data_IF_007047419389
#
_entry.id   IF_007047419389
#
_cell.length_a   1.000
_cell.length_b   1.000
_cell.length_c   1.000
_cell.angle_alpha   90.00
_cell.angle_beta   90.00
_cell.angle_gamma   90.00
#
_symmetry.space_group_name_H-M   'P 1'
#
loop_
_entity.id
_entity.type
_entity.pdbx_description
1 polymer ?
#
# COMPACT_ATOMS: atom_id res chain seq x y z
N UNK A 1 7.68 -13.34 -2.61
CA UNK A 1 6.71 -12.21 -2.90
C UNK A 1 8.08 -10.54 -2.34
N UNK A 2 8.45 -10.29 -3.56
CA UNK A 2 9.32 -9.19 -3.51
C UNK A 2 9.82 -8.33 -2.03
N UNK A 3 8.69 -8.35 -1.25
CA UNK A 3 8.85 -7.53 0.51
C UNK A 3 9.79 -8.70 0.95
N UNK A 4 9.60 -9.57 0.80
CA UNK A 4 10.21 -10.88 2.15
C UNK A 4 12.08 -10.53 1.48
N UNK A 5 12.28 -10.40 0.51
CA UNK A 5 13.27 -10.67 -0.33
C UNK A 5 14.14 -9.27 0.11
N UNK A 6 13.43 -7.90 0.04
CA UNK A 6 14.11 -6.63 0.18
C UNK A 6 14.00 -7.38 1.79
N UNK A 7 13.47 -7.40 2.85
CA UNK A 7 13.60 -7.77 4.33
C UNK A 7 14.91 -8.38 4.45
N UNK A 8 14.74 -9.45 3.98
CA UNK A 8 16.19 -10.18 4.17
C UNK A 8 17.47 -9.33 3.63
N UNK A 9 17.39 -8.65 2.80
CA UNK A 9 18.67 -8.17 2.09
C UNK A 9 18.84 -6.59 3.06
N UNK A 10 17.70 -6.28 3.31
CA UNK A 10 18.28 -5.26 4.67
C UNK A 10 17.27 -5.13 5.64
N UNK A 11 17.50 -5.65 6.58
CA UNK A 11 16.81 -5.90 7.95
C UNK A 11 16.18 -4.28 8.54
N UNK A 12 17.17 -3.47 8.28
CA UNK A 12 16.46 -1.66 8.58
C UNK A 12 15.65 -1.24 7.67
N UNK A 13 15.28 -2.20 6.62
CA UNK A 13 14.12 -1.51 5.59
C UNK A 13 12.44 -2.04 6.71
N UNK A 14 12.40 -3.11 7.02
CA UNK A 14 11.34 -3.83 7.71
C UNK A 14 10.92 -2.24 9.04
N UNK A 15 11.99 -2.01 9.41
CA UNK A 15 11.43 -0.47 10.21
C UNK A 15 11.51 0.36 9.57
N UNK A 16 11.25 0.57 8.38
CA UNK A 16 11.07 1.77 7.74
C UNK A 16 9.58 1.82 7.34
N UNK A 17 8.99 3.22 7.50
CA UNK A 17 7.50 3.69 7.13
C UNK A 17 6.76 3.11 6.29
N UNK A 18 7.93 2.79 5.11
CA UNK A 18 7.55 2.48 3.52
C UNK A 18 7.11 1.49 3.61
N UNK A 19 8.01 0.17 4.46
CA UNK A 19 7.56 -1.15 4.68
C UNK A 19 6.34 -1.20 5.39
N UNK A 20 6.02 -0.49 6.44
CA UNK A 20 4.95 -1.14 7.00
C UNK A 20 4.02 -0.43 6.56
N UNK A 21 3.65 0.70 5.70
CA UNK A 21 2.92 1.02 4.38
C UNK A 21 2.38 0.09 3.41
N UNK A 22 3.70 -0.92 3.03
CA UNK A 22 2.90 -1.58 1.93
C UNK A 22 2.19 -2.87 2.43
N UNK A 23 3.31 -3.30 3.54
CA UNK A 23 2.46 -4.48 4.11
C UNK A 23 1.23 -4.42 4.56
N UNK A 24 0.82 -2.95 5.19
CA UNK A 24 -0.45 -2.38 5.28
C UNK A 24 -1.80 -2.75 4.13
N UNK A 25 -1.04 -1.67 2.99
CA UNK A 25 -1.80 -1.91 1.97
C UNK A 25 -1.79 -3.23 1.29
N UNK A 26 -1.42 -4.23 1.58
CA UNK A 26 -1.11 -5.32 0.74
C UNK A 26 -2.17 -6.55 1.75
N UNK A 27 -2.11 -6.09 2.71
CA UNK A 27 -3.22 -6.75 3.22
C UNK A 27 -4.54 -6.47 3.53
N UNK A 28 -5.34 -4.89 3.05
CA UNK A 28 -6.09 -4.13 2.97
C UNK A 28 -6.51 -4.68 1.47
N UNK A 29 -5.57 -5.15 0.11
CA UNK A 29 -5.72 -5.42 -0.78
C UNK A 29 -6.22 -6.88 -0.99
N UNK A 30 -5.66 -7.60 0.10
CA UNK A 30 -6.43 -9.02 -0.10
C UNK A 30 -7.50 -9.21 0.89
N UNK A 31 -8.15 -8.32 1.59
CA UNK A 31 -9.68 -7.87 2.24
C UNK A 31 -10.07 -7.27 1.24
N UNK A 32 -9.92 -6.94 0.09
CA UNK A 32 -10.73 -5.99 -0.59
C UNK A 32 -11.66 -4.95 0.25
N UNK A 33 -10.90 -4.59 1.26
CA UNK A 33 -11.21 -3.09 2.32
C UNK A 33 -10.42 -1.72 1.34
N UNK A 34 -11.76 -1.52 1.30
CA UNK A 34 -11.36 0.09 0.56
C UNK A 34 -11.26 0.81 0.90
N UNK A 35 -11.63 1.43 2.47
CA UNK A 35 -11.93 1.92 3.46
C UNK A 35 -10.39 1.81 4.00
N UNK A 36 -10.38 0.81 4.69
CA UNK A 36 -8.92 0.62 5.65
C UNK A 36 -7.73 1.14 4.31
N UNK A 37 -7.84 0.52 3.08
CA UNK A 37 -6.68 0.86 2.56
C UNK A 37 -6.50 3.29 2.25
N UNK A 38 -7.61 2.96 2.20
CA UNK A 38 -7.57 4.81 2.26
C UNK A 38 -7.15 5.32 3.75
N UNK A 39 -7.65 4.54 4.68
CA UNK A 39 -7.23 4.87 5.97
C UNK A 39 -5.61 5.05 6.09
N UNK A 40 -5.13 3.77 5.68
CA UNK A 40 -3.86 3.42 5.82
C UNK A 40 -2.99 4.50 5.22
N UNK A 41 -3.37 4.94 4.03
CA UNK A 41 -2.78 5.61 2.86
C UNK A 41 -2.80 7.86 3.69
N UNK A 42 -4.10 7.93 4.64
CA UNK A 42 -4.41 8.87 5.23
C UNK A 42 -3.36 9.01 6.56
N UNK A 43 -3.39 8.28 7.11
CA UNK A 43 -2.26 8.11 8.25
C UNK A 43 -0.76 8.04 7.91
N UNK A 44 -0.24 7.20 6.90
CA UNK A 44 0.71 7.92 6.09
C UNK A 44 1.47 9.01 5.67
N UNK A 45 0.10 10.45 4.77
CA UNK A 45 0.76 10.98 4.25
C UNK A 45 0.41 12.68 5.91
N UNK A 46 -0.16 12.16 6.91
CA UNK A 46 -0.27 12.79 7.97
C UNK A 46 1.36 12.93 8.45
N UNK A 47 1.47 12.27 8.44
CA UNK A 47 3.41 11.92 8.93
C UNK A 47 4.49 11.78 7.96
N UNK A 48 3.88 11.31 6.43
CA UNK A 48 5.23 11.37 5.53
C UNK A 48 4.22 12.01 4.67
N UNK A 49 4.49 13.19 3.83
CA UNK A 49 3.43 13.55 2.76
C UNK A 49 4.21 13.29 1.78
N UNK A 50 3.01 12.64 1.04
CA UNK A 50 3.07 11.86 -0.35
C UNK A 50 3.40 12.99 -1.37
N UNK A 51 4.24 12.78 -2.52
CA UNK A 51 4.42 12.93 -3.36
C UNK A 51 2.84 12.74 -4.49
N UNK A 52 3.10 13.44 -5.94
CA UNK A 52 2.35 13.66 -6.79
C UNK A 52 2.61 12.14 -7.52
N UNK A 53 3.55 11.50 -7.69
CA UNK A 53 4.01 10.43 -8.21
C UNK A 53 3.40 9.17 -7.26
N UNK A 54 3.55 9.12 -5.90
CA UNK A 54 3.32 8.48 -5.09
C UNK A 54 1.05 8.22 -4.80
N UNK A 55 1.19 9.56 -5.31
CA UNK A 55 -0.44 9.74 -4.85
C UNK A 55 -0.89 9.06 -6.14
N UNK A 56 -0.48 9.59 -7.43
CA UNK A 56 -0.77 8.91 -8.90
C UNK A 56 -1.26 7.33 -8.41
N UNK A 57 -0.02 6.46 -8.42
CA UNK A 57 -0.25 4.99 -7.99
C UNK A 57 -1.12 4.33 -6.84
N UNK A 58 -1.22 5.28 -6.22
CA UNK A 58 -2.21 4.77 -4.70
C UNK A 58 -3.33 5.22 -5.15
N UNK A 59 -3.83 6.00 -6.18
CA UNK A 59 -5.16 6.17 -6.83
C UNK A 59 -5.92 5.25 -7.37
N UNK A 60 -4.45 4.73 -8.60
CA UNK A 60 -4.70 3.62 -9.45
C UNK A 60 -5.24 2.06 -8.93
N UNK A 61 -4.62 2.08 -7.95
CA UNK A 61 -5.10 1.12 -7.15
C UNK A 61 -5.89 0.58 -6.50
N UNK A 62 -6.23 1.44 -5.69
CA UNK A 62 -7.52 2.20 -5.11
C UNK A 62 -8.52 1.78 -6.19
N UNK A 63 -8.72 2.33 -7.19
CA UNK A 63 -9.78 2.20 -8.31
C UNK A 63 -9.99 0.66 -8.72
N UNK A 64 -8.65 -0.19 -9.07
CA UNK A 64 -8.54 -1.11 -9.03
C UNK A 64 -9.33 -2.04 -8.33
N UNK A 65 -9.20 -1.92 -6.97
CA UNK A 65 -9.74 -2.71 -5.45
C UNK A 65 -11.42 -2.56 -5.95
N UNK A 66 -11.44 -1.28 -6.34
CA UNK A 66 -13.30 -0.79 -6.65
C UNK A 66 -13.82 -1.24 -7.54
N UNK A 67 -13.05 -2.05 -8.51
CA UNK A 67 -13.68 -2.81 -9.56
C UNK A 67 -13.49 -4.16 -9.23
N UNK A 68 -14.58 -4.86 -8.93
CA UNK A 68 -14.97 -6.29 -9.09
C UNK A 68 -14.37 -6.30 -10.03
N UNK A 69 -13.67 -8.23 -10.31
CA UNK A 69 -12.98 -8.63 -11.27
C UNK A 69 -13.42 -8.65 -12.25
N UNK A 70 -13.38 -7.89 -13.35
CA UNK A 70 -14.41 -7.92 -14.98
C UNK A 70 -14.23 -9.80 -15.35
N UNK A 71 -15.47 -10.16 -14.53
CA UNK A 71 -15.65 -11.56 -15.62
C UNK A 71 -15.75 -11.84 -16.65
N UNK A 72 -14.74 -11.83 -17.40
CA UNK A 72 -14.88 -12.06 -18.74
C UNK A 72 -13.82 -13.06 -19.34
#
# INVERSE_FOLDING_TARGET
IAVKKYEEMFPSFTDSRECKLLKTLMDKIEEADVEGFTEAVKDYDSISRLDQWFTNILLKIKKQLQQEPDLR
#
